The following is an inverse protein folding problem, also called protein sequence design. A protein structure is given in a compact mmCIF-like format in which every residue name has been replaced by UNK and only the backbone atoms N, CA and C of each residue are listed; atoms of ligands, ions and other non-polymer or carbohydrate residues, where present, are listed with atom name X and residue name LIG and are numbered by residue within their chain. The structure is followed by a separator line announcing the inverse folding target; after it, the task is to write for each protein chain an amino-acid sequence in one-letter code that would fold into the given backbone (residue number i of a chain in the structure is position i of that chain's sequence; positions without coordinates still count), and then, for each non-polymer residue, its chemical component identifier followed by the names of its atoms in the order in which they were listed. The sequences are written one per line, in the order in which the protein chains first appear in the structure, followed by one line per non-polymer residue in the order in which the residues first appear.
data_IF_839523337358
#
_entry.id   IF_839523337358
#
_cell.length_a   1.000
_cell.length_b   1.000
_cell.length_c   1.000
_cell.angle_alpha   90.00
_cell.angle_beta   90.00
_cell.angle_gamma   90.00
#
_symmetry.space_group_name_H-M   'P 1'
#
loop_
_entity.id
_entity.type
_entity.pdbx_description
1 polymer ?
#
# COMPACT_ATOMS: atom_id res chain seq x y z
N UNK A 1 -7.46 14.92 8.46
CA UNK A 1 -7.94 15.57 6.82
C UNK A 1 -7.12 14.38 6.04
N UNK A 2 -7.69 13.82 5.11
CA UNK A 2 -7.68 12.88 4.43
C UNK A 2 -6.35 13.92 3.29
N UNK A 3 -4.61 14.50 3.07
CA UNK A 3 -3.92 15.28 2.68
C UNK A 3 -4.44 14.68 1.04
N UNK A 4 -4.69 15.51 0.36
CA UNK A 4 -4.71 15.61 -1.36
C UNK A 4 -3.98 15.23 -1.86
N UNK A 5 -3.47 13.65 -1.96
CA UNK A 5 -2.63 13.52 -3.28
C UNK A 5 -2.41 14.03 -4.37
N UNK A 6 -1.23 14.10 -4.87
CA UNK A 6 -0.39 14.43 -6.18
C UNK A 6 -1.40 14.33 -7.00
N UNK A 7 -0.94 14.64 -8.22
CA UNK A 7 -1.52 13.74 -9.50
C UNK A 7 -0.15 12.71 -9.57
N UNK A 8 0.84 13.09 -9.81
CA UNK A 8 1.93 12.12 -9.92
C UNK A 8 1.74 11.05 -8.79
N UNK A 9 1.52 10.84 -7.63
CA UNK A 9 1.21 10.00 -6.67
C UNK A 9 0.11 9.25 -7.02
N UNK A 10 -1.10 10.06 -7.35
CA UNK A 10 -2.27 9.34 -7.72
C UNK A 10 -1.75 8.23 -9.22
N UNK A 11 -0.50 8.66 -10.12
CA UNK A 11 -0.78 8.07 -11.30
C UNK A 11 0.29 6.78 -10.94
N UNK A 12 1.25 7.01 -9.94
CA UNK A 12 1.80 5.73 -9.20
C UNK A 12 1.45 4.49 -8.55
N UNK A 13 -0.17 5.22 -7.73
CA UNK A 13 -0.87 4.46 -7.09
C UNK A 13 -2.07 3.48 -7.92
N UNK A 14 -2.25 4.19 -9.12
CA UNK A 14 -2.85 4.08 -10.26
C UNK A 14 -2.53 2.72 -10.42
N UNK A 15 -1.33 2.60 -10.95
CA UNK A 15 -0.30 1.84 -12.17
C UNK A 15 0.05 0.79 -11.10
N UNK A 16 0.51 0.98 -10.01
CA UNK A 16 0.29 -0.35 -9.02
C UNK A 16 -1.28 -1.26 -9.03
N UNK A 17 -2.26 -0.41 -8.88
CA UNK A 17 -3.35 -1.14 -8.57
C UNK A 17 -4.07 -1.96 -9.82
N UNK A 18 -3.34 -1.29 -11.27
CA UNK A 18 -3.06 -2.36 -12.48
C UNK A 18 -2.66 -3.19 -12.85
N UNK A 19 -1.59 -2.99 -11.92
CA UNK A 19 -0.39 -4.16 -11.98
C UNK A 19 -1.19 -5.41 -11.36
N UNK A 20 -0.80 -6.51 -12.90
CA UNK A 20 -1.49 -7.76 -12.00
C UNK A 20 -0.47 -8.62 -10.78
N UNK A 21 0.77 -8.17 -11.13
CA UNK A 21 1.53 -8.83 -10.33
C UNK A 21 1.37 -8.10 -9.05
N UNK A 22 0.75 -6.72 -8.56
CA UNK A 22 0.57 -6.53 -7.58
C UNK A 22 -0.84 -7.28 -6.51
N UNK A 23 -1.29 -7.74 -7.00
CA UNK A 23 -2.48 -8.93 -7.04
C UNK A 23 -2.40 -9.46 -5.70
N UNK A 24 -1.37 -9.76 -4.95
CA UNK A 24 -0.87 -9.79 -3.61
C UNK A 24 -1.30 -8.97 -2.75
N UNK A 25 -1.09 -7.69 -2.95
CA UNK A 25 -1.80 -6.80 -2.11
C UNK A 25 -3.07 -6.38 -1.99
N UNK A 26 -3.49 -6.97 -2.89
CA UNK A 26 -4.90 -6.72 -2.88
C UNK A 26 -5.66 -5.43 -3.46
N UNK A 27 -4.93 -4.51 -4.24
CA UNK A 27 -4.79 -3.20 -4.51
C UNK A 27 -6.43 -2.84 -4.76
N UNK A 28 -7.35 -3.38 -5.27
CA UNK A 28 -8.90 -3.25 -5.28
C UNK A 28 -9.67 -3.39 -3.97
N UNK A 29 -9.13 -3.89 -2.93
CA UNK A 29 -9.93 -3.25 -2.02
C UNK A 29 -9.42 -2.04 -0.81
N UNK A 30 -8.53 -1.58 -1.95
CA UNK A 30 -7.72 0.01 -1.21
C UNK A 30 -8.88 0.56 -1.84
N UNK A 31 -9.54 0.64 -3.54
CA UNK A 31 -10.03 1.72 -3.79
C UNK A 31 -11.14 2.77 -2.98
N UNK A 32 -12.29 2.04 -2.20
CA UNK A 32 -12.92 2.18 -1.22
C UNK A 32 -12.48 3.44 0.11
N UNK A 33 -11.07 2.72 0.29
CA UNK A 33 -10.21 4.15 1.72
C UNK A 33 -9.82 5.25 0.48
N UNK A 34 -9.48 5.30 -1.28
CA UNK A 34 -8.68 5.79 -1.11
C UNK A 34 -9.92 7.33 -1.71
N UNK A 35 -11.09 6.59 -2.08
CA UNK A 35 -11.83 7.48 -2.99
C UNK A 35 -13.42 7.54 -2.22
N UNK A 36 -13.55 7.65 -0.79
CA UNK A 36 -14.23 8.50 0.24
C UNK A 36 -13.16 9.02 1.30
N UNK A 37 -13.54 10.45 0.69
CA UNK A 37 -13.18 11.90 1.88
C UNK A 37 -14.19 12.10 2.35
N UNK A 38 -14.69 10.82 3.42
CA UNK A 38 -15.48 11.21 4.52
C UNK A 38 -15.89 10.07 5.02
N UNK A 39 -15.71 8.79 4.85
CA UNK A 39 -15.38 7.78 5.88
C UNK A 39 -15.80 8.09 7.75
N UNK A 40 -16.80 7.79 8.71
CA UNK A 40 -16.39 7.79 9.90
C UNK A 40 -15.57 7.29 10.18
N UNK A 41 -14.76 7.11 11.15
CA UNK A 41 -14.06 5.69 11.81
C UNK A 41 -14.36 4.52 11.45
N UNK A 42 -15.94 4.22 11.83
CA UNK A 42 -16.43 3.02 11.83
C UNK A 42 -16.70 2.36 10.00
N UNK A 43 -16.54 3.54 9.56
CA UNK A 43 -16.32 3.37 7.93
C UNK A 43 -15.30 3.02 6.98
N UNK A 44 -14.18 3.53 7.84
CA UNK A 44 -12.80 3.29 7.55
C UNK A 44 -12.16 1.65 8.13
N UNK A 45 -12.79 1.49 8.93
CA UNK A 45 -12.58 0.20 9.99
C UNK A 45 -13.27 -0.86 9.28
N UNK A 46 -14.17 -0.87 8.91
CA UNK A 46 -14.83 -1.66 7.77
C UNK A 46 -14.55 -1.77 6.86
N UNK A 47 -13.97 -0.25 5.81
CA UNK A 47 -13.56 -0.77 4.60
C UNK A 47 -11.94 -1.27 4.57
N UNK A 48 -10.81 -1.22 5.64
CA UNK A 48 -9.24 -1.70 6.11
C UNK A 48 -10.31 -3.34 6.57
N UNK A 49 -10.80 -3.41 7.18
CA UNK A 49 -11.36 -4.95 7.21
C UNK A 49 -11.59 -5.74 5.91
N UNK A 50 -12.36 -5.08 4.72
CA UNK A 50 -12.44 -5.78 3.80
C UNK A 50 -11.24 -6.08 3.15
N UNK A 51 -10.29 -4.80 3.01
CA UNK A 51 -9.35 -4.94 2.07
C UNK A 51 -7.98 -6.35 2.62
N UNK A 52 -8.00 -6.20 4.22
CA UNK A 52 -7.63 -6.89 4.67
C UNK A 52 -7.99 -8.81 4.48
N UNK A 53 -9.27 -8.79 4.84
CA UNK A 53 -10.20 -10.15 3.95
C UNK A 53 -9.29 -10.46 2.95
N UNK A 54 -9.49 -9.56 2.02
CA UNK A 54 -9.38 -9.84 0.33
C UNK A 54 -7.69 -9.84 0.40
N UNK A 55 -6.64 -9.27 1.11
CA UNK A 55 -5.73 -9.55 1.29
C UNK A 55 -4.63 -10.55 1.48
N UNK A 56 -5.47 -11.39 2.61
CA UNK A 56 -5.44 -12.46 3.72
C UNK A 56 -5.58 -14.16 2.60
N UNK A 57 -6.80 -13.84 1.46
CA UNK A 57 -7.14 -14.89 0.75
C UNK A 57 -6.36 -14.62 -0.46
N UNK A 58 -5.51 -14.18 -0.61
CA UNK A 58 -4.63 -14.02 -2.44
C UNK A 58 -3.39 -14.54 -1.65
N UNK A 59 -2.22 -15.00 -2.30
CA UNK A 59 -0.94 -15.99 -2.07
C UNK A 59 0.04 -14.01 -1.83
N UNK A 60 1.46 -14.51 -1.07
CA UNK A 60 2.28 -13.79 -0.39
C UNK A 60 2.90 -13.22 -1.92
N UNK A 61 3.83 -11.60 -1.53
CA UNK A 61 4.56 -11.02 -2.65
C UNK A 61 5.25 -11.54 -2.58
N UNK A 62 5.80 -11.74 -3.91
CA UNK A 62 7.33 -12.18 -4.03
C UNK A 62 8.30 -10.93 -4.06
N UNK A 63 10.03 -11.11 -3.42
CA UNK A 63 10.60 -10.24 -3.23
C UNK A 63 10.57 -9.40 -4.07
N UNK A 64 10.71 -9.87 -5.84
CA UNK A 64 10.57 -8.40 -6.99
C UNK A 64 9.56 -7.63 -6.95
N UNK A 65 8.58 -8.44 -6.08
CA UNK A 65 6.93 -7.74 -6.63
C UNK A 65 7.01 -6.50 -5.65
N UNK A 66 7.92 -6.84 -4.26
CA UNK A 66 7.28 -5.91 -3.41
C UNK A 66 8.44 -4.31 -3.68
N UNK A 67 9.34 -5.05 -3.99
CA UNK A 67 10.34 -3.53 -4.96
C UNK A 67 10.13 -3.50 -6.19
N UNK A 68 9.68 -4.00 -6.87
CA UNK A 68 8.58 -3.01 -7.71
C UNK A 68 8.03 -1.87 -7.33
N UNK A 69 6.71 -2.29 -6.52
CA UNK A 69 5.57 -1.50 -5.87
C UNK A 69 6.31 -0.77 -4.76
N UNK A 70 7.54 -0.77 -4.26
CA UNK A 70 8.32 0.45 -3.66
C UNK A 70 8.68 1.28 -4.47
N UNK A 71 9.53 1.04 -5.24
CA UNK A 71 9.99 1.90 -6.33
C UNK A 71 8.97 2.72 -7.03
N UNK A 72 7.81 2.32 -7.24
CA UNK A 72 6.99 2.84 -8.19
C UNK A 72 6.31 3.73 -7.32
N UNK A 73 6.12 3.67 -5.60
CA UNK A 73 5.39 4.35 -4.73
C UNK A 73 6.42 5.15 -4.29
N UNK A 74 8.00 5.28 -4.14
CA UNK A 74 8.67 6.33 -3.77
C UNK A 74 8.64 6.96 -4.53
N UNK A 75 8.99 6.56 -6.08
CA UNK A 75 9.18 7.55 -6.91
C UNK A 75 8.14 8.34 -7.13
N UNK A 76 6.63 7.71 -7.22
CA UNK A 76 5.39 9.01 -7.71
C UNK A 76 5.23 9.68 -6.49
N UNK A 77 5.34 9.04 -4.97
CA UNK A 77 4.92 9.74 -4.20
C UNK A 77 5.91 10.07 -2.99
N UNK A 78 6.90 10.36 -3.51
CA UNK A 78 7.93 11.54 -2.72
C UNK A 78 7.85 12.97 -2.04
N UNK A 79 6.82 13.65 -2.30
CA UNK A 79 6.54 14.76 -1.66
C UNK A 79 5.78 14.17 -0.81
N UNK A 80 4.36 13.15 -1.20
CA UNK A 80 3.82 13.10 0.09
C UNK A 80 4.52 12.00 1.24
N UNK A 81 5.34 11.33 0.81
CA UNK A 81 6.48 10.41 1.83
C UNK A 81 7.35 11.33 2.39
N UNK A 82 7.76 12.23 2.41
CA UNK A 82 8.62 13.02 2.85
C UNK A 82 7.61 14.27 3.96
N UNK A 83 6.18 14.22 3.63
CA UNK A 83 5.80 14.85 4.78
C UNK A 83 5.13 13.86 5.99
N UNK A 84 5.45 12.85 5.85
CA UNK A 84 5.15 11.67 6.98
C UNK A 84 6.92 11.42 7.43
N UNK A 85 7.71 12.13 7.13
CA UNK A 85 8.98 11.99 7.47
C UNK A 85 9.94 10.54 6.70
N UNK A 86 9.17 10.29 5.43
CA UNK A 86 9.94 8.84 5.09
C UNK A 86 10.66 9.67 4.01
N UNK A 87 11.95 9.47 4.24
CA UNK A 87 12.90 10.17 3.00
C UNK A 87 13.15 9.23 2.16
N UNK A 88 12.86 9.66 1.03
CA UNK A 88 13.03 8.59 -0.28
C UNK A 88 14.28 8.81 -0.96
N UNK A 89 15.28 9.22 0.04
CA UNK A 89 16.84 9.67 -0.82
C UNK A 89 17.84 8.40 -1.49
N UNK A 90 16.96 6.79 -0.56
CA UNK A 90 17.85 5.88 -1.03
C UNK A 90 17.14 4.17 -0.62
N UNK A 91 15.80 4.50 -1.96
CA UNK A 91 15.04 3.69 -2.16
C UNK A 91 15.51 2.04 -1.95
N UNK A 92 16.51 1.82 -2.30
CA UNK A 92 17.29 0.14 -2.28
C UNK A 92 17.20 -0.38 -0.14
N UNK A 93 17.32 0.78 0.48
CA UNK A 93 16.92 0.69 1.98
C UNK A 93 15.78 0.52 2.05
N UNK A 94 14.84 0.68 1.83
CA UNK A 94 13.32 1.05 1.55
C UNK A 94 12.70 -0.33 1.36
N UNK A 95 13.13 -0.62 0.19
CA UNK A 95 12.95 -2.02 -0.70
C UNK A 95 13.59 -3.18 0.60
N UNK A 96 14.75 -3.18 1.09
CA UNK A 96 15.47 -3.86 2.15
C UNK A 96 14.35 -4.31 3.12
N UNK A 97 14.16 -2.76 3.44
CA UNK A 97 13.29 -3.24 5.39
C UNK A 97 12.18 -3.51 4.73
N UNK A 98 11.23 -2.85 3.86
CA UNK A 98 10.06 -3.59 3.43
C UNK A 98 9.80 -4.68 2.90
N UNK A 99 11.39 -5.81 2.77
CA UNK A 99 11.03 -6.91 2.15
C UNK A 99 11.25 -8.22 3.33
N UNK A 100 11.69 -7.19 4.27
CA UNK A 100 12.10 -8.01 5.73
C UNK A 100 11.23 -8.01 6.77
N UNK A 101 10.15 -6.99 6.83
CA UNK A 101 8.68 -6.70 7.30
C UNK A 101 7.45 -7.26 6.90
N UNK A 102 7.85 -7.32 5.48
CA UNK A 102 6.48 -8.03 4.68
C UNK A 102 6.12 -9.10 5.65
N UNK A 103 6.50 -10.45 5.82
CA UNK A 103 6.08 -11.60 6.13
C UNK A 103 6.00 -11.13 7.62
N UNK A 104 6.22 -10.64 8.28
CA UNK A 104 5.43 -10.77 9.57
C UNK A 104 4.81 -9.38 9.65
N UNK A 105 4.54 -8.38 8.74
CA UNK A 105 3.66 -7.30 8.79
C UNK A 105 2.25 -8.41 8.19
N UNK A 106 2.47 -8.99 7.30
CA UNK A 106 1.27 -10.09 6.94
C UNK A 106 0.98 -10.91 7.63
N UNK A 107 1.26 -11.86 8.43
CA UNK A 107 1.24 -12.32 9.45
C UNK A 107 0.22 -11.39 10.22
N UNK A 108 0.78 -10.99 10.97
CA UNK A 108 -0.21 -10.40 11.84
C UNK A 108 -1.21 -9.53 11.25
N UNK A 109 -1.47 -9.28 10.14
CA UNK A 109 -2.70 -8.67 9.26
C UNK A 109 -3.42 -9.80 8.86
N UNK A 110 -3.07 -10.89 9.14
CA UNK A 110 -3.85 -11.99 8.49
C UNK A 110 -4.48 -13.16 9.91
N UNK A 111 -3.97 -12.64 10.85
CA UNK A 111 -4.45 -13.25 12.18
C UNK A 111 -5.52 -13.29 12.34
N UNK A 112 -6.50 -14.05 12.22
CA UNK A 112 -8.01 -14.41 12.16
C UNK A 112 -7.77 -14.45 14.09
N UNK A 113 -8.74 -12.94 14.52
CA UNK A 113 -9.17 -13.75 16.32
C UNK A 113 -10.37 -15.11 15.59
#
# INVERSE_FOLDING_TARGET
SVRRLSSQCKGALSQVAASSEAGCINPAGLVPIATNPGSTPDALDTQFNNWLSGLCDVGSCSNQTIADIVTNVTSGCSSELSTFGIGTGNVQEEITFVQQLYPVARQISCLKE
#
